data_IF_059479636098
#
_entry.id   IF_059479636098
#
_cell.length_a   1.000
_cell.length_b   1.000
_cell.length_c   1.000
_cell.angle_alpha   90.00
_cell.angle_beta   90.00
_cell.angle_gamma   90.00
#
_symmetry.space_group_name_H-M   'P 1'
#
loop_
_entity.id
_entity.type
_entity.pdbx_description
1 polymer ?
#
# COMPACT_ATOMS: atom_id res chain seq x y z
N UNK A 1 7.15 -10.92 -4.44
CA UNK A 1 7.44 -10.25 -5.53
C UNK A 1 8.34 -11.10 -6.86
N UNK A 2 7.69 -11.81 -7.11
CA UNK A 2 8.06 -12.74 -8.43
C UNK A 2 7.25 -12.27 -9.43
N UNK A 3 6.06 -11.73 -8.92
CA UNK A 3 5.03 -10.67 -9.82
C UNK A 3 5.72 -9.42 -10.79
N UNK A 4 6.56 -8.98 -10.17
CA UNK A 4 7.44 -7.56 -10.60
C UNK A 4 8.64 -8.15 -11.31
N UNK A 5 9.14 -9.58 -11.04
CA UNK A 5 10.30 -9.67 -11.76
C UNK A 5 9.92 -10.25 -13.12
N UNK A 6 8.51 -10.98 -12.86
CA UNK A 6 8.17 -11.65 -14.23
C UNK A 6 7.65 -10.58 -15.16
N UNK A 7 7.03 -9.35 -14.80
CA UNK A 7 6.41 -8.14 -15.65
C UNK A 7 8.15 -7.62 -16.10
N UNK A 8 8.99 -7.82 -15.63
CA UNK A 8 10.38 -6.97 -15.86
C UNK A 8 11.45 -7.48 -16.92
N UNK A 9 11.07 -9.29 -16.77
CA UNK A 9 11.22 -10.07 -17.76
C UNK A 9 10.59 -9.89 -19.10
N UNK A 10 9.36 -10.08 -18.95
CA UNK A 10 8.66 -9.72 -20.06
C UNK A 10 8.50 -8.40 -21.08
N UNK A 11 8.95 -7.14 -19.95
CA UNK A 11 9.29 -5.77 -20.75
C UNK A 11 10.62 -5.49 -21.79
N UNK A 12 11.72 -6.84 -20.94
CA UNK A 12 12.82 -6.60 -22.13
C UNK A 12 12.38 -7.98 -23.13
N UNK A 13 11.70 -8.73 -23.06
CA UNK A 13 11.49 -9.66 -23.62
C UNK A 13 10.69 -9.05 -25.16
N UNK A 14 10.03 -7.86 -24.79
CA UNK A 14 8.92 -7.28 -25.52
C UNK A 14 9.96 -6.47 -26.52
N UNK A 15 10.75 -5.64 -25.59
CA UNK A 15 11.95 -4.78 -26.33
C UNK A 15 12.81 -5.17 -26.63
N UNK A 16 13.32 -6.23 -26.71
CA UNK A 16 14.20 -7.53 -27.81
C UNK A 16 13.27 -7.40 -29.01
N UNK A 17 12.28 -8.15 -28.81
CA UNK A 17 11.38 -8.35 -29.96
C UNK A 17 11.28 -6.64 -30.87
N UNK A 18 10.96 -5.96 -30.83
CA UNK A 18 10.79 -4.37 -31.48
C UNK A 18 12.04 -4.27 -31.98
N UNK A 19 12.99 -4.32 -31.38
CA UNK A 19 14.39 -4.53 -31.81
C UNK A 19 15.03 -5.29 -33.28
N UNK A 20 14.33 -6.73 -33.06
CA UNK A 20 14.51 -7.54 -34.05
C UNK A 20 13.08 -7.25 -35.63
N UNK A 21 12.12 -6.84 -35.12
CA UNK A 21 11.07 -6.52 -35.94
C UNK A 21 11.61 -5.13 -36.51
N UNK A 22 11.19 -4.18 -35.82
CA UNK A 22 11.20 -2.59 -36.07
C UNK A 22 12.73 -2.32 -36.21
N UNK A 23 13.99 -2.87 -36.40
CA UNK A 23 15.55 -2.36 -36.22
C UNK A 23 15.10 -1.15 -35.74
N UNK A 24 14.98 -0.89 -34.53
CA UNK A 24 15.09 0.24 -33.78
C UNK A 24 16.47 0.00 -32.58
N UNK A 25 16.48 0.74 -31.93
CA UNK A 25 18.14 0.39 -30.66
C UNK A 25 16.97 0.77 -29.40
N UNK A 26 16.83 -0.31 -28.69
CA UNK A 26 16.75 0.16 -27.13
C UNK A 26 17.44 0.34 -25.94
N UNK A 27 17.75 0.48 -24.93
CA UNK A 27 18.46 0.79 -23.61
C UNK A 27 17.58 0.29 -22.47
N UNK A 28 17.23 -0.38 -22.08
CA UNK A 28 16.92 -0.31 -20.41
C UNK A 28 17.11 -0.18 -19.64
N UNK A 29 17.16 0.80 -18.27
CA UNK A 29 17.89 1.16 -17.35
C UNK A 29 16.72 1.13 -15.97
N UNK A 30 17.65 0.39 -15.03
CA UNK A 30 16.50 0.23 -13.99
C UNK A 30 16.82 1.33 -13.01
N UNK A 31 15.86 2.29 -13.15
CA UNK A 31 16.18 3.25 -11.92
C UNK A 31 16.22 3.19 -10.55
N UNK A 32 14.80 2.82 -10.08
CA UNK A 32 13.98 2.26 -8.70
C UNK A 32 13.89 1.11 -8.30
N UNK A 33 13.56 0.19 -7.26
CA UNK A 33 13.43 -0.69 -7.21
C UNK A 33 12.82 -0.52 -5.93
N UNK A 34 11.86 -0.07 -5.19
CA UNK A 34 11.01 -0.65 -3.88
C UNK A 34 10.98 -2.01 -3.73
N UNK A 35 11.10 -2.63 -2.17
CA UNK A 35 11.02 -3.70 -1.95
C UNK A 35 9.75 -4.14 -1.07
N UNK A 36 9.00 -4.50 -1.31
CA UNK A 36 7.62 -4.68 -0.22
C UNK A 36 7.66 -4.93 1.16
N UNK A 37 7.23 -4.19 1.78
CA UNK A 37 7.12 -4.09 3.01
C UNK A 37 6.28 -4.43 3.53
N UNK A 38 6.06 -5.82 4.28
CA UNK A 38 5.06 -6.88 5.18
C UNK A 38 4.90 -5.73 6.21
N UNK A 39 3.52 -5.29 6.97
CA UNK A 39 3.43 -4.93 8.12
C UNK A 39 3.21 -6.30 8.92
N UNK A 40 3.78 -6.41 10.28
CA UNK A 40 3.51 -7.74 10.74
C UNK A 40 2.33 -8.05 11.26
N UNK A 41 1.86 -9.48 11.41
CA UNK A 41 1.18 -10.26 11.80
C UNK A 41 0.33 -9.18 13.12
N UNK A 42 0.89 -9.07 14.26
CA UNK A 42 0.86 -8.42 15.60
C UNK A 42 0.13 -6.74 14.76
N UNK A 43 1.02 -6.22 14.40
CA UNK A 43 0.10 -5.08 13.84
C UNK A 43 -0.73 -5.26 13.23
N UNK A 44 -1.05 -5.96 12.09
CA UNK A 44 -2.17 -6.31 11.83
C UNK A 44 -3.72 -6.79 12.55
N UNK A 45 -3.09 -7.49 13.53
CA UNK A 45 -4.04 -8.14 14.31
C UNK A 45 -4.45 -6.52 14.97
N UNK A 46 -3.66 -5.84 15.70
CA UNK A 46 -4.26 -4.57 16.70
C UNK A 46 -4.73 -3.83 15.60
N UNK A 47 -4.35 -3.54 14.30
CA UNK A 47 -5.09 -2.82 13.47
C UNK A 47 -6.71 -3.46 13.66
N UNK A 48 -6.76 -4.39 13.04
CA UNK A 48 -8.53 -5.72 13.31
C UNK A 48 -9.15 -5.48 14.66
N UNK A 49 -8.79 -5.32 15.49
CA UNK A 49 -8.74 -5.45 16.87
C UNK A 49 -9.53 -4.03 17.29
N UNK A 50 -8.85 -2.62 16.66
CA UNK A 50 -9.25 -1.72 16.83
C UNK A 50 -10.50 -1.43 15.73
N UNK A 51 -10.52 -1.65 14.84
CA UNK A 51 -11.53 -1.82 14.13
C UNK A 51 -12.83 -2.40 14.77
N UNK A 52 -12.42 -3.70 15.17
CA UNK A 52 -13.91 -4.41 15.89
C UNK A 52 -14.09 -3.86 17.25
N UNK A 53 -13.58 -2.97 17.52
CA UNK A 53 -13.71 -2.11 18.99
C UNK A 53 -14.62 -1.20 18.69
N UNK A 54 -14.34 -0.75 16.90
CA UNK A 54 -14.97 0.75 16.88
C UNK A 54 -16.66 0.27 16.61
N UNK A 55 -16.55 -1.58 16.40
CA UNK A 55 -18.09 -2.06 15.82
C UNK A 55 -18.14 -1.70 14.43
N UNK A 56 -17.03 -1.89 13.45
CA UNK A 56 -17.00 -1.47 11.57
C UNK A 56 -16.40 -2.35 10.97
N UNK A 57 -17.14 -3.26 9.84
CA UNK A 57 -16.64 -3.98 9.18
C UNK A 57 -15.50 -3.89 8.39
N UNK A 58 -14.52 -4.61 8.30
CA UNK A 58 -13.11 -4.36 7.71
C UNK A 58 -12.62 -5.83 6.73
N UNK A 59 -11.34 -5.18 6.03
CA UNK A 59 -11.04 -6.21 5.48
C UNK A 59 -9.32 -6.12 5.18
N UNK A 60 -8.79 -7.24 5.34
CA UNK A 60 -6.97 -6.83 5.12
C UNK A 60 -7.12 -6.04 3.23
N UNK A 61 -6.28 -5.01 3.59
CA UNK A 61 -5.88 -4.91 2.36
C UNK A 61 -3.90 -4.67 2.01
N UNK A 62 -3.73 -4.58 0.82
CA UNK A 62 -2.44 -4.07 0.68
C UNK A 62 -2.36 -3.06 -0.29
N UNK A 63 -1.15 -2.13 0.41
CA UNK A 63 -1.53 -0.67 -0.38
C UNK A 63 -0.67 -1.14 -1.10
N UNK A 64 -1.30 -0.73 -2.64
CA UNK A 64 -0.91 -0.43 -3.90
C UNK A 64 0.22 0.70 -3.74
N UNK A 65 0.47 1.57 -3.29
CA UNK A 65 0.99 3.03 -3.49
C UNK A 65 2.23 3.17 -2.00
N UNK A 66 3.62 3.96 -2.83
CA UNK A 66 4.27 3.78 -1.41
C UNK A 66 3.65 5.02 -0.30
N UNK A 67 3.80 4.76 0.70
CA UNK A 67 3.85 5.65 1.94
C UNK A 67 5.06 5.69 2.90
N UNK A 68 5.42 7.10 3.55
CA UNK A 68 5.78 7.08 4.41
C UNK A 68 6.60 5.93 5.60
N UNK A 69 5.23 5.18 5.59
CA UNK A 69 5.29 4.00 6.79
C UNK A 69 6.27 2.82 6.01
N UNK A 70 6.65 3.46 4.67
CA UNK A 70 7.48 2.07 3.71
C UNK A 70 9.10 2.65 4.48
N UNK A 71 9.62 3.54 4.97
CA UNK A 71 10.51 4.19 5.30
C UNK A 71 10.25 3.80 6.72
N UNK A 72 9.73 4.32 7.43
CA UNK A 72 9.44 4.28 8.86
C UNK A 72 9.87 2.60 9.31
N UNK A 73 8.87 1.32 8.83
CA UNK A 73 9.39 0.65 8.77
C UNK A 73 10.77 -0.32 9.33
N UNK A 74 11.37 0.51 8.51
CA UNK A 74 13.13 0.18 8.96
C UNK A 74 13.78 0.36 10.60
N UNK A 75 13.12 1.28 11.21
CA UNK A 75 13.75 1.75 12.31
C UNK A 75 11.94 1.26 13.55
N UNK A 76 11.55 0.85 13.16
CA UNK A 76 9.86 1.02 14.41
C UNK A 76 8.81 -0.17 13.84
N UNK A 77 7.99 -0.89 14.20
CA UNK A 77 7.06 -1.36 14.19
C UNK A 77 6.01 -0.50 12.98
N UNK A 78 5.52 -0.76 12.36
CA UNK A 78 4.17 0.35 11.39
C UNK A 78 2.83 -0.83 10.99
N UNK A 79 1.96 0.24 11.49
CA UNK A 79 0.87 0.24 11.05
C UNK A 79 0.13 0.96 10.32
N UNK A 80 -1.12 0.50 9.51
CA UNK A 80 -1.95 1.67 8.35
C UNK A 80 -3.03 1.15 8.58
N UNK A 81 -4.04 1.86 8.71
CA UNK A 81 -5.64 2.20 8.58
C UNK A 81 -6.12 3.01 7.29
N UNK A 82 -6.48 1.99 6.38
CA UNK A 82 -7.16 2.48 4.83
C UNK A 82 -9.12 3.08 5.32
N UNK A 83 -9.39 3.89 4.94
CA UNK A 83 -10.43 4.69 4.37
C UNK A 83 -11.01 4.60 2.88
N UNK A 84 -12.05 4.39 2.51
CA UNK A 84 -12.64 4.08 1.16
C UNK A 84 -12.51 5.56 0.82
N UNK A 85 -12.22 5.60 -0.94
CA UNK A 85 -12.58 6.69 -1.29
C UNK A 85 -13.48 6.51 -2.91
N UNK A 86 -14.03 7.46 -3.05
CA UNK A 86 -15.54 7.37 -3.83
C UNK A 86 -14.44 6.81 -5.12
N UNK A 87 -15.22 5.95 -5.99
CA UNK A 87 -14.95 5.12 -6.81
C UNK A 87 -12.97 4.86 -7.14
N UNK A 88 -12.34 4.81 -5.91
CA UNK A 88 -10.73 4.66 -5.79
C UNK A 88 -10.26 5.42 -5.96
N UNK A 89 -11.02 6.72 -6.70
CA UNK A 89 -10.11 7.84 -7.80
C UNK A 89 -9.30 8.66 -6.16
N UNK A 90 -8.19 8.76 -7.20
CA UNK A 90 -6.93 9.58 -6.25
C UNK A 90 -5.84 10.12 -7.18
N UNK A 91 -5.19 11.65 -6.67
CA UNK A 91 -4.03 12.17 -7.44
C UNK A 91 -4.78 13.26 -8.14
N UNK A 92 -6.35 13.12 -8.00
CA UNK A 92 -7.14 14.34 -9.11
C UNK A 92 -8.17 15.08 -8.34
N UNK A 93 -8.27 15.77 -8.92
CA UNK A 93 -9.78 17.21 -8.10
C UNK A 93 -10.76 16.22 -7.54
N UNK A 94 -11.12 15.13 -8.46
CA UNK A 94 -12.34 14.31 -7.87
C UNK A 94 -12.00 13.70 -6.96
N UNK A 95 -11.03 13.50 -6.16
CA UNK A 95 -10.19 12.37 -5.22
C UNK A 95 -11.31 12.95 -4.24
N UNK A 96 -12.21 11.65 -3.86
CA UNK A 96 -12.76 12.15 -2.46
C UNK A 96 -13.34 11.22 -1.37
N UNK A 97 -13.08 11.35 0.15
CA UNK A 97 -13.78 10.45 0.92
C UNK A 97 -14.68 11.25 1.67
N UNK A 98 -15.63 10.48 2.04
CA UNK A 98 -17.10 11.10 2.56
C UNK A 98 -16.50 11.84 3.95
N UNK A 99 -17.21 12.84 4.74
CA UNK A 99 -17.05 12.97 6.10
C UNK A 99 -16.95 11.83 6.84
N UNK A 100 -18.16 10.92 6.18
CA UNK A 100 -18.49 9.89 7.71
C UNK A 100 -17.50 8.86 7.58
N UNK A 101 -16.41 8.46 6.20
CA UNK A 101 -15.53 7.49 5.87
C UNK A 101 -14.34 8.09 6.84
N UNK A 102 -13.60 9.28 6.77
CA UNK A 102 -13.33 10.29 7.16
C UNK A 102 -13.27 9.75 8.97
N UNK A 103 -14.30 10.03 9.56
CA UNK A 103 -14.92 10.14 10.59
C UNK A 103 -14.16 8.81 11.77
N UNK A 104 -14.86 8.00 10.84
CA UNK A 104 -14.83 6.08 11.13
C UNK A 104 -13.72 5.69 11.03
N UNK A 105 -12.25 6.19 9.79
CA UNK A 105 -11.21 5.85 10.32
C UNK A 105 -10.13 6.49 11.14
N UNK A 106 -10.89 7.68 11.70
CA UNK A 106 -10.08 8.16 12.73
C UNK A 106 -10.61 8.26 13.62
N UNK A 107 -11.15 7.05 13.68
CA UNK A 107 -11.85 6.57 15.10
C UNK A 107 -10.85 5.45 15.82
N UNK A 108 -10.60 4.96 14.37
CA UNK A 108 -10.07 3.09 14.28
C UNK A 108 -8.51 3.78 15.33
N UNK A 109 -8.64 4.73 13.85
CA UNK A 109 -6.95 5.32 14.56
C UNK A 109 -6.57 5.80 15.81
N UNK A 110 -7.47 6.32 16.62
CA UNK A 110 -7.67 6.93 17.93
C UNK A 110 -7.52 5.43 18.74
N UNK A 111 -8.48 4.34 18.41
CA UNK A 111 -8.73 3.25 19.31
C UNK A 111 -7.19 2.26 19.23
N UNK A 112 -6.74 2.20 17.72
CA UNK A 112 -5.35 1.76 17.65
C UNK A 112 -4.31 2.32 18.80
N UNK A 113 -4.30 3.61 18.39
CA UNK A 113 -3.64 4.54 19.02
C UNK A 113 -3.23 3.89 20.49
N UNK A 114 -4.68 4.17 21.05
CA UNK A 114 -5.17 3.39 22.51
C UNK A 114 -4.29 2.15 23.33
N UNK A 115 -4.69 1.35 22.33
CA UNK A 115 -4.09 0.16 22.41
C UNK A 115 -2.57 -0.29 21.83
N UNK A 116 -2.05 0.31 21.20
CA UNK A 116 -0.83 0.57 21.10
C UNK A 116 0.20 1.11 22.23
N UNK A 117 -0.54 2.04 22.83
CA UNK A 117 0.34 2.65 24.36
C UNK A 117 -0.01 1.89 25.74
N UNK A 118 -1.05 0.82 25.78
CA UNK A 118 -1.57 -0.12 26.91
C UNK A 118 -0.68 -1.27 26.53
N UNK A 119 -0.01 -1.58 25.06
CA UNK A 119 0.66 -2.92 24.78
C UNK A 119 2.15 -2.67 24.87
N UNK A 120 2.70 -1.33 24.39
CA UNK A 120 3.93 -1.13 24.22
C UNK A 120 4.97 0.17 25.12
#
# INVERSE_FOLDING_TARGET
MEALAAAEQELRRLTDQAVADDGVSVDVVRHRFTRSVPITEDMQALVAEAAENCGFEWEPQASGAGHDAQAIANIAPIAMVFVPSVDGISHSMEEYSTPKDCANGTQVLLELLLLADDRF
#
